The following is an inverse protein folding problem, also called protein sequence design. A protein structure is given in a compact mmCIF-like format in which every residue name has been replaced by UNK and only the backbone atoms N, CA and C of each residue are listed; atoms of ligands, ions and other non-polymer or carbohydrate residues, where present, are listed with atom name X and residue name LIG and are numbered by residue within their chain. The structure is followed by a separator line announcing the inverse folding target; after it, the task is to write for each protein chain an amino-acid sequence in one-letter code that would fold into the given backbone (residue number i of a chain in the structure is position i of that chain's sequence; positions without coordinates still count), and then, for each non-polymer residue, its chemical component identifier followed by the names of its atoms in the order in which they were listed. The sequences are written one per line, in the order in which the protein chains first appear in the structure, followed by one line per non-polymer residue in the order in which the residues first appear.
data_IF_886559994522
#
_entry.id   IF_886559994522
#
_cell.length_a   1.000
_cell.length_b   1.000
_cell.length_c   1.000
_cell.angle_alpha   90.00
_cell.angle_beta   90.00
_cell.angle_gamma   90.00
#
_symmetry.space_group_name_H-M   'P 1'
#
loop_
_entity.id
_entity.type
_entity.pdbx_description
1 polymer ?
#
# COMPACT_ATOMS: atom_id res chain seq x y z
N UNK A 1 10.14 -20.54 -21.16
CA UNK A 1 11.35 -19.64 -21.11
C UNK A 1 12.63 -20.58 -21.25
N UNK A 2 13.65 -20.45 -22.09
CA UNK A 2 15.07 -20.91 -22.13
C UNK A 2 15.39 -21.56 -20.73
N UNK A 3 16.42 -22.44 -20.17
CA UNK A 3 17.31 -22.20 -19.13
C UNK A 3 18.42 -20.75 -18.85
N UNK A 4 18.59 -20.46 -20.73
CA UNK A 4 19.66 -19.40 -20.46
C UNK A 4 19.00 -18.06 -19.83
N UNK A 5 17.65 -17.51 -20.63
CA UNK A 5 16.73 -16.46 -20.08
C UNK A 5 16.47 -16.69 -18.74
N UNK A 6 16.29 -17.89 -18.15
CA UNK A 6 16.27 -17.86 -16.51
C UNK A 6 17.26 -16.89 -15.76
N UNK A 7 18.37 -17.76 -16.45
CA UNK A 7 19.93 -16.56 -15.94
C UNK A 7 20.27 -15.82 -16.18
N UNK A 8 20.33 -15.49 -17.14
CA UNK A 8 20.32 -13.49 -17.82
C UNK A 8 18.81 -12.89 -16.55
N UNK A 9 17.44 -13.46 -16.51
CA UNK A 9 16.62 -12.92 -15.44
C UNK A 9 16.96 -12.77 -13.98
N UNK A 10 17.32 -14.15 -13.57
CA UNK A 10 18.10 -13.93 -12.15
C UNK A 10 18.99 -13.01 -11.79
N UNK A 11 19.97 -13.23 -13.03
CA UNK A 11 21.52 -12.13 -12.80
C UNK A 11 21.22 -10.65 -12.99
N UNK A 12 19.57 -10.33 -13.77
CA UNK A 12 19.45 -8.83 -13.47
C UNK A 12 18.84 -8.71 -12.04
N UNK A 13 18.13 -9.25 -11.31
CA UNK A 13 17.34 -9.12 -10.23
C UNK A 13 18.41 -9.14 -9.60
N UNK A 14 19.31 -9.59 -9.29
CA UNK A 14 20.53 -9.70 -7.90
C UNK A 14 21.20 -8.58 -8.16
N UNK A 15 21.46 -8.03 -9.41
CA UNK A 15 22.17 -6.88 -9.81
C UNK A 15 21.38 -5.40 -9.62
N UNK A 16 19.65 -5.65 -9.09
CA UNK A 16 18.92 -5.07 -8.94
C UNK A 16 18.84 -4.85 -7.39
N UNK A 17 19.08 -5.71 -6.84
CA UNK A 17 18.42 -5.82 -5.63
C UNK A 17 19.71 -5.39 -4.59
N UNK A 18 20.84 -5.44 -5.36
CA UNK A 18 22.40 -5.53 -4.44
C UNK A 18 22.26 -3.90 -4.26
N UNK A 19 21.84 -3.17 -5.20
CA UNK A 19 22.13 -1.33 -5.64
C UNK A 19 20.67 -1.44 -4.94
N UNK A 20 19.36 -1.56 -4.22
CA UNK A 20 18.29 -1.73 -3.12
C UNK A 20 19.34 -1.81 -1.83
N UNK A 21 20.14 -2.67 -1.93
CA UNK A 21 20.47 -3.07 -0.52
C UNK A 21 21.80 -1.50 0.07
N UNK A 22 22.48 -1.34 -0.93
CA UNK A 22 23.29 -0.39 -0.92
C UNK A 22 22.82 0.88 -1.00
N UNK A 23 21.54 1.96 -0.98
CA UNK A 23 21.09 2.70 -1.06
C UNK A 23 20.18 2.89 0.70
N UNK A 24 19.88 1.33 0.89
CA UNK A 24 18.81 1.08 1.88
C UNK A 24 19.14 -0.40 2.79
N UNK A 25 20.48 0.13 3.59
CA UNK A 25 20.82 -0.79 4.65
C UNK A 25 20.22 -1.58 5.53
N UNK A 26 18.85 -0.53 5.74
CA UNK A 26 18.03 -0.62 6.94
C UNK A 26 16.93 -1.92 6.12
N UNK A 27 16.37 -2.63 4.93
CA UNK A 27 15.90 -2.82 4.45
C UNK A 27 15.48 -4.77 5.22
N UNK A 28 14.31 -4.85 5.20
CA UNK A 28 13.70 -6.05 5.91
C UNK A 28 12.37 -6.77 5.18
N UNK A 29 12.10 -7.83 5.49
CA UNK A 29 11.14 -9.09 4.73
C UNK A 29 9.84 -8.75 5.84
N UNK A 30 8.98 -7.95 4.92
CA UNK A 30 7.61 -8.11 5.81
C UNK A 30 7.13 -9.52 5.32
N UNK A 31 6.05 -9.69 5.46
CA UNK A 31 4.87 -10.89 4.62
C UNK A 31 3.28 -11.04 5.32
N UNK A 32 3.15 -10.51 4.68
CA UNK A 32 1.73 -10.03 4.61
C UNK A 32 0.81 -11.06 4.85
N UNK A 33 -0.86 -10.73 4.81
CA UNK A 33 -1.69 -12.02 5.68
C UNK A 33 -1.54 -13.00 4.43
N UNK A 34 -1.35 -12.70 3.00
CA UNK A 34 -1.43 -13.92 2.11
C UNK A 34 -0.05 -14.42 1.73
N UNK A 35 1.16 -14.56 2.45
CA UNK A 35 2.04 -14.88 2.72
C UNK A 35 2.87 -14.56 1.57
N UNK A 36 2.53 -13.21 0.92
CA UNK A 36 3.33 -12.52 0.18
C UNK A 36 4.25 -11.60 0.33
N UNK A 37 5.70 -11.92 0.27
CA UNK A 37 7.16 -11.13 0.79
C UNK A 37 7.52 -9.65 0.26
N UNK A 38 7.56 -8.67 0.61
CA UNK A 38 7.59 -7.33 0.42
C UNK A 38 8.90 -7.16 1.18
N UNK A 39 10.03 -6.60 0.67
CA UNK A 39 10.74 -5.69 1.36
C UNK A 39 10.20 -4.07 1.39
N UNK A 40 10.90 -3.82 2.95
CA UNK A 40 10.59 -2.61 3.43
C UNK A 40 11.52 -1.82 4.10
N UNK A 41 11.36 -0.64 4.22
CA UNK A 41 13.17 0.24 4.91
C UNK A 41 12.53 1.27 5.58
N UNK A 42 12.68 1.65 6.64
CA UNK A 42 12.43 3.34 7.83
C UNK A 42 12.85 4.22 7.20
N UNK A 43 14.53 3.89 5.82
CA UNK A 43 15.24 4.84 5.28
C UNK A 43 14.04 5.57 4.06
N UNK A 44 13.40 4.86 3.64
CA UNK A 44 12.38 5.19 2.72
C UNK A 44 11.19 6.19 2.61
N UNK A 45 10.65 5.88 4.34
CA UNK A 45 9.10 6.88 4.39
C UNK A 45 8.88 7.75 3.80
N UNK A 46 10.26 9.06 4.11
CA UNK A 46 10.11 9.97 3.40
C UNK A 46 10.47 10.40 1.92
N UNK A 47 10.38 9.60 1.58
CA UNK A 47 10.81 9.10 -0.13
C UNK A 47 9.93 8.05 -1.15
N UNK A 48 8.89 8.11 0.09
CA UNK A 48 7.17 7.26 -0.68
C UNK A 48 6.72 8.19 -1.84
N UNK A 49 6.60 7.42 -2.78
CA UNK A 49 5.60 8.71 -3.62
C UNK A 49 4.99 7.57 -4.71
N UNK A 50 4.77 6.16 -4.31
CA UNK A 50 3.26 5.85 -5.18
C UNK A 50 3.24 4.71 -3.78
N UNK A 51 1.62 4.31 -3.79
CA UNK A 51 0.94 3.83 -2.87
C UNK A 51 0.20 2.65 -3.51
N UNK A 52 -0.20 1.72 -2.89
CA UNK A 52 -0.89 0.69 -3.04
C UNK A 52 -1.99 0.46 -2.20
N UNK A 53 -3.45 0.41 -2.53
CA UNK A 53 -4.72 0.68 -1.68
C UNK A 53 -5.41 -0.87 -2.30
N UNK A 54 -5.51 -1.56 -1.00
CA UNK A 54 -6.23 -2.43 -0.96
C UNK A 54 -7.43 -3.05 0.02
N UNK A 55 -8.68 -3.81 0.54
CA UNK A 55 -9.08 -4.07 1.19
C UNK A 55 -8.15 -5.62 1.84
N UNK A 56 -8.28 -5.66 3.25
CA UNK A 56 -7.42 -6.80 3.24
C UNK A 56 -8.04 -8.29 3.67
N UNK A 57 -9.41 -8.06 3.26
CA UNK A 57 -10.65 -9.30 2.83
C UNK A 57 -11.39 -8.90 1.63
N UNK A 58 -11.48 -9.35 0.90
CA UNK A 58 -12.24 -8.60 -0.52
C UNK A 58 -13.85 -8.95 -0.27
N UNK A 59 -14.43 -10.17 0.76
CA UNK A 59 -15.44 -10.48 0.63
C UNK A 59 -16.41 -10.35 2.00
N UNK A 60 -15.93 -9.14 2.65
CA UNK A 60 -16.52 -8.33 4.43
C UNK A 60 -16.53 -7.31 3.84
N UNK A 61 -18.09 -7.04 3.89
CA UNK A 61 -18.82 -5.78 3.94
C UNK A 61 -18.14 -4.69 5.19
N UNK A 62 -17.31 -4.95 6.27
CA UNK A 62 -16.28 -4.10 7.38
C UNK A 62 -15.01 -4.07 6.94
N UNK A 63 -14.66 -4.31 5.59
CA UNK A 63 -13.37 -5.01 5.54
C UNK A 63 -11.71 -3.94 5.60
N UNK A 64 -11.37 -3.92 6.60
CA UNK A 64 -10.23 -2.50 6.49
C UNK A 64 -9.43 -2.25 5.46
N UNK A 65 -9.43 -0.98 5.24
CA UNK A 65 -9.13 -0.69 3.93
C UNK A 65 -7.74 -0.26 4.57
N UNK A 66 -6.60 -1.28 3.69
CA UNK A 66 -5.00 -0.86 3.89
C UNK A 66 -4.69 -0.13 2.93
N UNK A 67 -3.08 0.40 3.09
CA UNK A 67 -2.69 1.30 1.89
C UNK A 67 -0.99 0.89 2.63
N UNK A 68 -0.04 0.91 1.29
CA UNK A 68 1.23 -0.17 1.37
C UNK A 68 1.49 1.02 0.82
N UNK A 69 2.27 2.47 1.28
CA UNK A 69 3.19 3.45 0.61
C UNK A 69 5.03 2.89 0.29
N UNK A 70 5.18 2.93 -1.03
CA UNK A 70 6.49 2.38 -1.17
C UNK A 70 6.98 3.13 -2.62
N UNK A 71 8.61 3.25 -3.03
CA UNK A 71 8.91 3.63 -4.05
C UNK A 71 9.58 2.81 -4.97
N UNK A 72 9.77 2.96 -6.17
CA UNK A 72 10.29 2.12 -7.06
C UNK A 72 11.70 2.14 -7.22
N UNK A 73 12.63 1.66 -7.22
CA UNK A 73 14.39 2.00 -6.99
C UNK A 73 14.26 0.72 -8.03
N UNK A 74 15.34 1.10 -8.91
CA UNK A 74 15.45 0.37 -10.39
C UNK A 74 14.69 -1.06 -10.50
N UNK A 75 13.58 -0.70 -10.39
CA UNK A 75 12.26 -1.77 -11.00
C UNK A 75 12.28 -2.51 -9.81
N UNK A 76 12.99 -2.43 -8.48
CA UNK A 76 12.19 -3.15 -7.12
C UNK A 76 11.49 -2.35 -6.45
N UNK A 77 10.23 -2.73 -5.93
CA UNK A 77 9.24 -2.10 -5.02
C UNK A 77 9.75 -1.87 -4.02
N UNK A 78 10.31 -0.88 -3.17
CA UNK A 78 10.40 -1.14 -1.70
C UNK A 78 9.61 0.04 -1.00
N UNK A 79 8.50 -1.02 0.39
CA UNK A 79 7.54 -0.40 0.59
C UNK A 79 8.07 0.15 2.26
N UNK A 80 7.59 1.02 2.67
CA UNK A 80 7.24 1.99 3.58
C UNK A 80 7.90 1.00 5.11
N UNK A 81 8.61 1.28 6.60
CA UNK A 81 8.02 0.92 7.17
C UNK A 81 7.67 1.62 8.45
N UNK A 82 6.68 0.96 8.83
CA UNK A 82 5.86 0.17 8.86
C UNK A 82 5.44 0.12 7.34
N UNK A 83 5.19 -1.21 6.49
CA UNK A 83 4.99 -1.69 5.54
C UNK A 83 3.10 -1.07 5.15
N UNK A 84 2.20 -0.82 6.15
CA UNK A 84 0.71 -1.02 6.01
C UNK A 84 0.43 -0.63 6.64
N UNK A 85 -0.68 0.51 6.74
CA UNK A 85 -1.39 1.08 7.71
C UNK A 85 -3.07 0.82 6.97
N UNK A 86 -3.58 0.86 8.23
CA UNK A 86 -5.29 1.15 8.01
C UNK A 86 -5.67 2.17 8.37
N UNK A 87 -6.24 2.86 7.23
CA UNK A 87 -6.58 4.36 7.36
C UNK A 87 -7.94 4.43 7.09
N UNK A 88 -9.03 3.31 6.77
CA UNK A 88 -10.39 3.06 6.89
C UNK A 88 -11.34 1.60 6.75
N UNK A 89 -11.98 1.73 6.25
CA UNK A 89 -13.02 0.66 5.83
C UNK A 89 -13.99 0.94 4.79
N UNK A 90 -14.24 -0.16 4.22
CA UNK A 90 -15.67 -0.71 3.21
C UNK A 90 -16.86 -0.14 4.15
N UNK A 91 -17.73 0.59 3.50
CA UNK A 91 -19.28 0.63 4.15
C UNK A 91 -20.16 -0.41 3.72
N UNK A 92 -20.35 -1.30 4.32
CA UNK A 92 -21.89 -2.10 4.44
C UNK A 92 -22.53 -1.39 3.02
N UNK A 93 -22.90 -2.72 2.55
CA UNK A 93 -24.01 -2.21 1.30
C UNK A 93 -25.27 -1.38 1.69
N UNK A 94 -26.10 -1.91 3.27
CA UNK A 94 -27.24 -1.53 3.83
C UNK A 94 -27.17 -0.11 4.26
N UNK A 95 -25.80 0.27 4.57
CA UNK A 95 -25.91 1.39 5.24
C UNK A 95 -25.40 2.35 4.40
N UNK A 96 -25.23 2.13 2.50
CA UNK A 96 -24.25 2.57 1.34
C UNK A 96 -23.40 1.80 0.92
N UNK A 97 -22.78 2.66 -0.12
CA UNK A 97 -21.55 2.34 -0.69
C UNK A 97 -20.46 3.22 -1.03
N UNK A 98 -19.43 3.02 -0.48
CA UNK A 98 -17.83 3.32 -0.10
C UNK A 98 -16.93 3.50 0.71
N UNK A 99 -16.57 4.41 1.04
CA UNK A 99 -14.87 4.02 2.12
C UNK A 99 -15.34 5.19 3.11
N UNK A 100 -14.93 4.89 4.20
CA UNK A 100 -15.16 5.67 5.33
C UNK A 100 -13.82 5.87 5.79
N UNK A 101 -12.92 6.93 5.95
CA UNK A 101 -11.82 7.00 6.44
C UNK A 101 -11.81 6.85 8.35
N UNK A 102 -10.86 6.48 8.64
CA UNK A 102 -10.52 6.79 10.54
C UNK A 102 -10.11 8.15 10.32
N UNK A 103 -10.50 8.99 11.66
CA UNK A 103 -10.41 10.21 11.92
C UNK A 103 -8.87 10.58 11.83
N UNK A 104 -8.10 9.63 12.33
CA UNK A 104 -6.22 9.81 12.75
C UNK A 104 -5.51 9.19 11.50
N UNK A 105 -6.11 8.90 10.68
CA UNK A 105 -5.57 8.05 9.14
C UNK A 105 -4.13 8.91 9.20
N UNK A 106 -4.52 10.26 8.50
CA UNK A 106 -3.39 11.35 8.27
C UNK A 106 -2.42 11.37 9.27
N UNK A 107 -2.88 11.28 10.22
CA UNK A 107 -1.51 11.74 11.85
C UNK A 107 -1.08 10.29 12.01
N UNK A 108 -1.30 9.19 11.56
CA UNK A 108 -0.47 8.06 11.73
C UNK A 108 0.37 7.75 10.32
N UNK A 109 0.28 8.43 9.08
CA UNK A 109 0.82 8.32 8.07
C UNK A 109 2.18 9.47 8.42
N UNK A 110 1.75 10.65 8.69
CA UNK A 110 3.06 11.51 9.44
C UNK A 110 3.69 11.08 10.56
N UNK A 111 3.27 10.85 11.14
CA UNK A 111 3.85 10.07 12.19
C UNK A 111 5.19 9.30 11.98
N UNK A 112 5.06 8.37 10.83
CA UNK A 112 6.15 7.52 10.40
C UNK A 112 6.17 8.13 9.48
N UNK A 113 6.88 9.48 9.08
CA UNK A 113 6.85 10.17 7.78
C UNK A 113 6.94 9.77 6.42
N UNK A 114 5.73 9.65 6.33
CA UNK A 114 5.08 9.06 5.10
C UNK A 114 4.68 11.15 4.23
N UNK A 115 5.13 10.54 2.83
CA UNK A 115 5.18 11.94 2.37
C UNK A 115 3.47 12.47 2.07
N UNK A 116 3.77 13.68 1.84
CA UNK A 116 2.37 14.90 1.82
C UNK A 116 1.68 14.00 0.18
N UNK A 117 2.91 13.47 -0.77
CA UNK A 117 2.47 12.92 -1.95
C UNK A 117 1.46 12.20 -2.14
N UNK A 118 2.11 10.93 -1.11
CA UNK A 118 0.94 9.54 -0.84
C UNK A 118 -0.10 10.14 -0.01
N UNK A 119 0.10 10.87 0.96
CA UNK A 119 -1.03 11.34 1.78
C UNK A 119 -1.96 11.70 0.91
N UNK A 120 -2.09 12.97 -0.01
CA UNK A 120 -3.07 13.55 -1.10
C UNK A 120 -3.54 12.64 -2.05
N UNK A 121 -2.46 11.25 -2.56
CA UNK A 121 -2.87 10.08 -3.07
C UNK A 121 -4.39 9.42 -2.72
N UNK A 122 -4.01 9.43 -1.34
CA UNK A 122 -4.74 8.55 -0.55
C UNK A 122 -6.17 9.35 -0.19
N UNK A 123 -5.82 10.84 0.08
CA UNK A 123 -7.39 11.59 0.20
C UNK A 123 -8.02 11.77 -0.94
N UNK A 124 -7.53 11.25 -2.02
CA UNK A 124 -8.31 11.46 -3.63
C UNK A 124 -9.00 10.05 -3.81
N UNK A 125 -8.30 9.30 -3.24
CA UNK A 125 -8.70 8.05 -3.24
C UNK A 125 -10.25 7.89 -2.39
N UNK A 126 -10.61 8.20 -1.32
CA UNK A 126 -11.32 8.80 -0.36
C UNK A 126 -12.28 9.54 -0.75
N UNK A 127 -12.10 10.80 -1.54
CA UNK A 127 -13.02 11.70 -2.42
C UNK A 127 -13.53 10.79 -3.60
N UNK A 128 -13.06 10.55 -3.89
CA UNK A 128 -13.75 9.30 -5.45
C UNK A 128 -14.37 8.55 -5.07
N UNK A 129 -14.39 7.60 -3.80
CA UNK A 129 -15.29 6.45 -3.22
C UNK A 129 -15.71 7.22 -2.03
N UNK A 130 -16.30 8.38 -1.80
CA UNK A 130 -16.91 9.28 -0.88
C UNK A 130 -18.30 8.20 -0.85
N UNK A 131 -19.12 7.90 0.41
CA UNK A 131 -20.25 7.04 0.91
C UNK A 131 -21.42 7.66 0.09
N UNK A 132 -21.86 7.21 -0.87
CA UNK A 132 -22.91 7.58 -1.35
C UNK A 132 -24.04 6.77 -0.65
N UNK A 133 -25.13 7.77 -0.27
CA UNK A 133 -26.36 7.39 0.49
C UNK A 133 -27.24 6.93 -0.54
N UNK A 134 -27.92 5.61 -0.60
CA UNK A 134 -28.74 5.20 -0.51
C UNK A 134 -30.27 5.31 -0.21
N UNK A 135 -31.01 5.83 -0.82
CA UNK A 135 -32.49 6.39 -0.92
C UNK A 135 -33.47 4.81 -0.73
N UNK A 136 -33.93 4.62 -0.03
CA UNK A 136 -34.83 2.95 -0.34
C UNK A 136 -36.00 3.55 -0.83
N UNK A 137 -35.89 3.46 -1.97
CA UNK A 137 -37.54 3.76 -2.83
C UNK A 137 -38.22 2.82 -2.18
N UNK A 138 -39.16 2.62 -1.63
CA UNK A 138 -39.99 1.31 -1.00
C UNK A 138 -41.06 1.58 -2.38
N UNK A 139 -41.15 0.09 -2.28
CA UNK A 139 -42.07 -0.39 -3.70
C UNK A 139 -43.48 -0.71 -3.34
#
# INVERSE_FOLDING_TARGET
MSYIENLKKTKKEMLQMEKVLELYPDIEEHTDRWSNKRISSSSINSETDQVFINHNCGCCDDSPLQVWPYKNVNGIEVFSNPACFIIGEKIPFYSGIGERPYDNWQEKLRKENITETVINKIQIFFNDNKPQHIEYVDD
#
